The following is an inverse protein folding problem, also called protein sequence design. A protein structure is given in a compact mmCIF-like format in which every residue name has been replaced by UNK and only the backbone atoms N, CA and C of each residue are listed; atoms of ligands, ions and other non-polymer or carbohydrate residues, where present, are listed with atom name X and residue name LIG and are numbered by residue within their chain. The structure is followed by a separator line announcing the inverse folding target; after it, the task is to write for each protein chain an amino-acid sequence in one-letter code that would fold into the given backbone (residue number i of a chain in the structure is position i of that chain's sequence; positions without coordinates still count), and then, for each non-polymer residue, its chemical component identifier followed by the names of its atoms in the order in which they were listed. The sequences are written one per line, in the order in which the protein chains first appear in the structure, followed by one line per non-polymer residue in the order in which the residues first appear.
data_IF_241200089410
#
_entry.id   IF_241200089410
#
_cell.length_a   1.000
_cell.length_b   1.000
_cell.length_c   1.000
_cell.angle_alpha   90.00
_cell.angle_beta   90.00
_cell.angle_gamma   90.00
#
_symmetry.space_group_name_H-M   'P 1'
#
loop_
_entity.id
_entity.type
_entity.pdbx_description
1 polymer ?
#
# COMPACT_ATOMS: atom_id res chain seq x y z
N UNK A 1 -39.76 -23.47 2.93
CA UNK A 1 -38.85 -24.46 3.06
C UNK A 1 -38.99 -24.34 1.57
N UNK A 2 -37.79 -23.49 0.77
CA UNK A 2 -37.98 -23.81 -0.79
C UNK A 2 -37.12 -24.50 -1.13
N UNK A 3 -37.61 -25.72 -1.78
CA UNK A 3 -37.11 -26.73 -2.75
C UNK A 3 -36.00 -26.35 -3.54
N UNK A 4 -34.69 -26.99 -3.47
CA UNK A 4 -33.16 -26.75 -3.97
C UNK A 4 -33.78 -27.15 -5.88
N UNK A 5 -34.66 -28.25 -5.66
CA UNK A 5 -35.29 -28.04 -7.15
C UNK A 5 -35.90 -27.38 -8.08
N UNK A 6 -36.39 -26.16 -7.19
CA UNK A 6 -37.54 -24.71 -8.33
C UNK A 6 -36.14 -24.06 -8.42
N UNK A 7 -34.40 -24.10 -7.68
CA UNK A 7 -33.85 -23.02 -8.54
C UNK A 7 -32.80 -23.88 -9.83
N UNK A 8 -33.26 -25.01 -10.36
CA UNK A 8 -32.49 -25.73 -11.34
C UNK A 8 -33.46 -25.27 -12.39
N UNK A 9 -34.82 -24.94 -12.47
CA UNK A 9 -35.36 -25.05 -13.57
C UNK A 9 -36.05 -23.25 -14.07
N UNK A 10 -35.13 -22.25 -13.64
CA UNK A 10 -35.14 -21.47 -14.05
C UNK A 10 -34.30 -20.53 -15.05
N UNK A 11 -33.17 -21.18 -15.26
CA UNK A 11 -31.65 -21.24 -16.26
C UNK A 11 -31.84 -21.78 -17.57
N UNK A 12 -32.34 -21.20 -18.19
CA UNK A 12 -32.07 -21.98 -19.65
C UNK A 12 -30.21 -22.42 -19.81
N UNK A 13 -29.98 -23.31 -19.48
CA UNK A 13 -28.55 -24.37 -19.68
C UNK A 13 -28.49 -23.81 -21.48
N UNK A 14 -28.31 -22.32 -21.73
CA UNK A 14 -27.53 -22.58 -23.07
C UNK A 14 -25.63 -22.23 -22.75
N UNK A 15 -24.97 -23.63 -23.68
CA UNK A 15 -23.84 -23.61 -23.50
C UNK A 15 -23.03 -22.34 -23.85
N UNK A 16 -23.31 -21.69 -25.43
CA UNK A 16 -22.65 -20.33 -25.55
C UNK A 16 -22.80 -19.75 -23.88
N UNK A 17 -23.86 -19.34 -23.61
CA UNK A 17 -24.14 -18.32 -22.49
C UNK A 17 -23.28 -18.64 -21.29
N UNK A 18 -23.12 -20.16 -21.19
CA UNK A 18 -22.04 -20.38 -19.74
C UNK A 18 -20.48 -20.52 -19.85
N UNK A 19 -20.34 -20.67 -21.78
CA UNK A 19 -19.16 -20.66 -22.27
C UNK A 19 -18.62 -18.94 -22.17
N UNK A 20 -19.27 -17.93 -22.29
CA UNK A 20 -19.09 -16.54 -22.48
C UNK A 20 -19.21 -16.02 -20.86
N UNK A 21 -20.04 -16.29 -20.17
CA UNK A 21 -19.90 -16.74 -18.68
C UNK A 21 -18.77 -16.80 -18.22
N UNK A 22 -18.29 -18.18 -18.37
CA UNK A 22 -16.77 -18.70 -17.79
C UNK A 22 -15.45 -17.48 -18.42
N UNK A 23 -15.78 -17.77 -20.31
CA UNK A 23 -14.62 -16.33 -20.28
C UNK A 23 -14.58 -15.06 -19.76
N UNK A 24 -15.50 -14.44 -19.30
CA UNK A 24 -15.61 -13.24 -19.20
C UNK A 24 -14.97 -13.40 -17.48
N UNK A 25 -15.81 -14.24 -16.39
CA UNK A 25 -15.23 -14.45 -15.11
C UNK A 25 -13.57 -14.61 -15.05
N UNK A 26 -13.41 -15.78 -16.30
CA UNK A 26 -11.30 -15.81 -16.55
C UNK A 26 -10.84 -15.08 -16.71
N UNK A 27 -11.64 -13.99 -17.39
CA UNK A 27 -10.31 -12.94 -17.83
C UNK A 27 -10.82 -11.46 -17.37
N UNK A 28 -11.71 -11.48 -16.19
CA UNK A 28 -12.03 -10.65 -14.99
C UNK A 28 -10.88 -11.33 -13.89
N UNK A 29 -10.56 -12.90 -13.61
CA UNK A 29 -9.95 -12.84 -12.93
C UNK A 29 -8.33 -13.01 -13.41
N UNK A 30 -7.96 -13.35 -14.77
CA UNK A 30 -6.56 -13.16 -15.17
C UNK A 30 -6.24 -11.38 -15.13
N UNK A 31 -7.30 -10.26 -14.92
CA UNK A 31 -6.84 -8.57 -14.92
C UNK A 31 -6.92 -8.38 -13.53
N UNK A 32 -7.74 -9.05 -12.91
CA UNK A 32 -7.07 -8.81 -11.30
C UNK A 32 -6.28 -9.41 -10.56
N UNK A 33 -5.99 -10.82 -10.82
CA UNK A 33 -4.40 -11.28 -10.75
C UNK A 33 -2.77 -10.57 -11.88
N UNK A 34 -3.05 -9.32 -11.02
CA UNK A 34 -1.58 -9.04 -11.86
C UNK A 34 -0.53 -9.56 -11.70
N UNK A 35 0.64 -10.32 -12.52
CA UNK A 35 1.08 -11.12 -12.15
C UNK A 35 2.28 -10.50 -10.86
N UNK A 36 2.68 -11.71 -10.03
CA UNK A 36 3.02 -11.49 -8.79
C UNK A 36 4.70 -10.35 -9.22
N UNK A 37 4.89 -9.83 -8.83
CA UNK A 37 6.03 -9.08 -8.84
C UNK A 37 6.93 -9.56 -8.18
N UNK A 38 8.12 -9.75 -9.62
CA UNK A 38 9.25 -10.78 -9.95
C UNK A 38 10.38 -9.91 -8.36
N UNK A 39 10.73 -10.33 -7.41
CA UNK A 39 11.89 -9.80 -7.03
C UNK A 39 13.01 -10.02 -7.56
N UNK A 40 13.58 -8.61 -7.66
CA UNK A 40 14.75 -8.34 -8.49
C UNK A 40 15.95 -9.06 -7.44
N UNK A 41 16.37 -9.34 -6.68
CA UNK A 41 17.18 -10.06 -5.84
C UNK A 41 17.99 -11.45 -5.82
N UNK A 42 18.10 -11.75 -6.68
CA UNK A 42 19.00 -13.26 -6.23
C UNK A 42 19.77 -13.73 -5.33
N UNK A 43 19.87 -13.11 -3.66
CA UNK A 43 21.24 -13.58 -3.06
C UNK A 43 20.43 -14.38 -1.70
N UNK A 44 21.64 -14.87 -1.34
CA UNK A 44 21.07 -16.20 -0.22
C UNK A 44 20.73 -15.21 1.07
N UNK A 45 19.47 -14.76 1.10
CA UNK A 45 18.46 -14.31 2.40
C UNK A 45 18.45 -14.86 3.11
N UNK A 46 18.52 -14.32 4.36
CA UNK A 46 17.98 -15.05 5.83
C UNK A 46 16.40 -15.13 5.13
N UNK A 47 15.81 -15.98 5.61
CA UNK A 47 14.08 -16.18 5.62
C UNK A 47 13.56 -15.22 6.91
N UNK A 48 13.36 -14.03 5.93
CA UNK A 48 12.41 -13.11 7.03
C UNK A 48 11.22 -13.67 7.41
N UNK A 49 10.81 -13.58 9.03
CA UNK A 49 9.65 -14.24 9.58
C UNK A 49 8.59 -14.10 8.77
N UNK A 50 7.79 -15.26 8.98
CA UNK A 50 6.37 -15.34 8.37
C UNK A 50 5.44 -15.71 9.12
N UNK A 51 4.24 -14.51 9.38
CA UNK A 51 3.57 -14.83 11.01
C UNK A 51 2.61 -16.22 10.37
N UNK A 52 2.19 -17.01 11.65
CA UNK A 52 1.66 -18.59 11.56
C UNK A 52 0.32 -18.18 11.03
N UNK A 53 -0.50 -17.40 10.62
CA UNK A 53 -1.94 -17.13 10.44
C UNK A 53 -1.53 -17.30 8.71
N UNK A 54 -0.24 -17.24 8.08
CA UNK A 54 -0.53 -17.20 6.59
C UNK A 54 -0.99 -18.56 6.17
N UNK A 55 -2.35 -18.54 5.24
CA UNK A 55 -3.05 -19.14 5.14
C UNK A 55 -2.23 -19.61 3.36
N UNK A 56 -2.78 -20.70 2.62
CA UNK A 56 -2.46 -21.16 1.82
C UNK A 56 -3.47 -20.77 0.23
N UNK A 57 -2.21 -20.51 -0.62
CA UNK A 57 -2.67 -19.65 -1.39
C UNK A 57 -3.42 -18.16 -1.42
N UNK A 58 -4.18 -17.76 -0.31
CA UNK A 58 -4.12 -16.72 0.04
C UNK A 58 -3.37 -15.99 0.89
N UNK A 59 -2.50 -16.35 1.83
CA UNK A 59 -1.27 -15.82 2.64
C UNK A 59 -2.36 -14.88 3.47
N UNK A 60 -1.86 -13.65 3.73
CA UNK A 60 -1.74 -12.74 4.50
C UNK A 60 -2.87 -11.89 4.24
N UNK A 61 -4.13 -12.32 2.77
CA UNK A 61 -4.90 -11.58 2.51
C UNK A 61 -6.21 -11.09 3.09
N UNK A 62 -6.73 -11.93 3.67
CA UNK A 62 -7.62 -11.89 4.62
C UNK A 62 -7.56 -11.03 6.52
N UNK A 63 -6.02 -11.16 6.57
CA UNK A 63 -5.85 -10.84 7.54
C UNK A 63 -5.57 -8.88 7.28
N UNK A 64 -5.02 -8.23 5.97
CA UNK A 64 -4.78 -7.32 5.69
C UNK A 64 -5.93 -6.48 5.07
N UNK A 65 -7.22 -7.38 4.59
CA UNK A 65 -8.64 -6.75 4.40
C UNK A 65 -8.88 -6.88 5.60
N UNK A 66 -9.18 -7.00 6.74
CA UNK A 66 -9.46 -7.01 8.25
C UNK A 66 -8.60 -5.78 8.56
N UNK A 67 -7.54 -5.51 8.88
CA UNK A 67 -6.91 -4.53 9.31
C UNK A 67 -7.13 -3.24 8.40
N UNK A 68 -7.08 -3.11 7.29
CA UNK A 68 -7.91 -1.72 6.26
C UNK A 68 -9.00 -1.30 6.74
N UNK A 69 -9.92 -2.23 7.12
CA UNK A 69 -11.29 -2.82 7.42
C UNK A 69 -11.86 -1.90 8.65
N UNK A 70 -10.65 -2.67 9.83
CA UNK A 70 -10.85 -1.91 11.16
C UNK A 70 -9.97 -0.72 11.12
N UNK A 71 -9.06 -0.23 10.60
CA UNK A 71 -8.33 1.16 10.42
C UNK A 71 -7.15 1.06 11.81
N UNK A 72 -6.64 -0.37 11.79
CA UNK A 72 -6.04 -0.22 12.83
C UNK A 72 -4.43 -1.20 12.47
N UNK A 73 -4.34 -1.06 11.40
CA UNK A 73 -3.21 -1.17 10.59
C UNK A 73 -1.79 -1.56 10.92
N UNK A 74 -1.80 -0.25 12.08
CA UNK A 74 -0.60 0.26 12.21
C UNK A 74 0.11 -0.91 13.87
N UNK A 75 -1.48 -0.74 14.62
CA UNK A 75 -1.77 -1.15 15.70
C UNK A 75 -1.52 -2.73 15.73
N UNK A 76 -1.86 -3.27 14.44
CA UNK A 76 -1.69 -4.84 14.28
C UNK A 76 0.08 -5.35 13.59
N UNK A 77 0.48 -4.13 13.21
CA UNK A 77 1.62 -4.40 12.79
C UNK A 77 3.02 -4.34 13.50
N UNK A 78 2.42 -3.46 14.77
CA UNK A 78 3.30 -3.28 15.99
C UNK A 78 3.30 -4.48 16.99
N UNK A 79 1.93 -4.86 17.15
CA UNK A 79 1.81 -6.42 17.54
C UNK A 79 2.55 -7.45 17.07
N UNK A 80 2.55 -7.88 15.44
CA UNK A 80 3.07 -8.20 14.85
C UNK A 80 4.52 -8.70 14.91
N UNK A 81 5.08 -7.41 14.97
CA UNK A 81 6.55 -7.15 15.56
C UNK A 81 7.03 -7.72 17.01
N UNK A 82 6.54 -7.49 18.13
CA UNK A 82 6.19 -7.73 19.19
C UNK A 82 6.29 -8.88 19.30
N UNK A 83 5.04 -10.04 18.54
CA UNK A 83 5.39 -10.99 18.51
C UNK A 83 6.54 -12.20 18.41
N UNK A 84 7.14 -11.83 17.62
CA UNK A 84 8.59 -12.22 17.00
C UNK A 84 9.74 -11.60 17.25
N UNK A 85 10.12 -10.94 17.96
CA UNK A 85 10.92 -9.88 19.30
C UNK A 85 11.11 -8.94 18.02
N UNK A 86 11.20 -8.34 17.62
CA UNK A 86 11.30 -7.37 16.50
C UNK A 86 12.24 -8.09 15.02
N UNK A 87 12.02 -9.44 15.00
CA UNK A 87 12.43 -9.78 13.57
C UNK A 87 11.49 -9.44 12.61
N UNK A 88 12.19 -9.22 11.27
CA UNK A 88 11.58 -8.56 9.95
C UNK A 88 10.72 -9.69 9.92
N UNK A 89 9.34 -9.26 9.38
CA UNK A 89 8.18 -9.64 9.15
C UNK A 89 7.80 -9.35 7.83
N UNK A 90 7.90 -10.60 6.95
CA UNK A 90 6.91 -10.86 5.25
C UNK A 90 5.99 -11.36 5.59
N UNK A 91 4.94 -10.32 5.33
CA UNK A 91 3.67 -10.27 4.91
C UNK A 91 3.50 -10.24 3.26
N UNK A 92 2.55 -11.12 2.84
CA UNK A 92 2.41 -11.14 1.46
C UNK A 92 0.51 -11.49 1.35
N UNK A 93 0.11 -10.85 0.54
CA UNK A 93 -1.37 -10.93 -0.14
C UNK A 93 -1.58 -10.58 -1.50
N UNK A 94 -2.58 -11.07 -2.06
CA UNK A 94 -2.87 -11.38 -3.37
C UNK A 94 -3.56 -9.78 -3.80
N UNK A 95 -2.85 -9.00 -5.28
CA UNK A 95 -2.91 -7.98 -5.54
C UNK A 95 -1.81 -7.33 -5.10
N UNK A 96 -1.21 -7.14 -3.96
CA UNK A 96 -0.38 -6.00 -3.18
C UNK A 96 1.17 -6.77 -3.72
N UNK A 97 2.10 -6.11 -3.49
CA UNK A 97 3.60 -6.44 -3.63
C UNK A 97 3.57 -7.05 -2.30
N UNK A 98 4.74 -7.47 -1.99
CA UNK A 98 5.42 -8.27 -0.99
C UNK A 98 5.59 -6.96 0.19
N UNK A 99 5.59 -6.96 1.54
CA UNK A 99 5.90 -6.26 1.98
C UNK A 99 6.56 -6.84 3.21
N UNK A 100 7.69 -6.04 3.41
CA UNK A 100 8.68 -6.28 4.71
C UNK A 100 8.19 -5.88 6.09
N UNK A 101 7.93 -5.54 6.93
CA UNK A 101 7.68 -5.11 8.02
C UNK A 101 9.29 -5.19 8.80
N UNK A 102 9.38 -3.93 9.55
CA UNK A 102 10.63 -3.34 10.20
C UNK A 102 10.55 -2.40 11.18
N UNK A 103 11.23 -3.04 12.60
CA UNK A 103 10.67 -2.06 13.87
C UNK A 103 12.26 -1.94 14.42
N UNK A 104 12.85 -2.20 13.84
CA UNK A 104 14.05 -2.14 15.09
C UNK A 104 14.80 -0.87 14.11
N UNK A 105 15.97 0.72 15.00
CA UNK A 105 16.19 1.45 14.24
C UNK A 105 17.85 0.91 13.43
N UNK A 106 17.91 -0.31 13.82
CA UNK A 106 19.22 -0.51 12.61
C UNK A 106 18.56 -0.78 11.19
N UNK A 107 17.60 -1.76 11.37
CA UNK A 107 16.60 -2.04 10.11
C UNK A 107 16.09 -0.72 9.62
N UNK A 108 15.72 0.36 10.28
CA UNK A 108 15.54 1.54 9.47
C UNK A 108 16.72 2.41 8.89
N UNK A 109 17.75 1.87 9.20
CA UNK A 109 19.16 2.75 9.21
C UNK A 109 19.53 2.08 7.67
N UNK A 110 19.27 0.33 7.56
CA UNK A 110 20.12 -0.01 6.73
C UNK A 110 18.84 0.16 5.04
N UNK A 111 17.40 0.38 5.51
CA UNK A 111 16.70 0.67 4.40
C UNK A 111 16.59 2.19 4.21
N UNK A 112 16.97 3.04 5.34
CA UNK A 112 16.49 4.26 4.94
C UNK A 112 17.64 5.03 4.14
N UNK A 113 19.07 4.65 5.10
CA UNK A 113 20.16 5.42 4.87
C UNK A 113 21.48 4.94 3.91
N UNK A 114 21.53 3.03 4.45
CA UNK A 114 22.82 2.44 4.35
C UNK A 114 22.36 1.59 2.62
N UNK A 115 21.66 1.37 2.58
CA UNK A 115 20.99 0.72 1.12
C UNK A 115 19.99 1.38 0.52
N UNK A 116 19.60 2.62 0.81
CA UNK A 116 18.86 3.43 0.33
C UNK A 116 17.88 3.13 -1.45
N UNK A 117 19.09 2.95 -2.02
CA UNK A 117 19.00 2.21 -3.63
C UNK A 117 18.96 1.02 -3.70
N UNK A 118 18.39 -0.10 -3.10
CA UNK A 118 17.93 -1.20 -2.70
C UNK A 118 16.74 -1.33 -2.68
N UNK A 119 15.64 -0.25 -1.68
CA UNK A 119 14.54 -0.24 -1.55
C UNK A 119 13.97 0.73 -2.21
N UNK A 120 13.75 0.74 -3.34
CA UNK A 120 12.71 1.73 -4.53
C UNK A 120 11.63 1.39 -4.09
N UNK A 121 10.56 2.70 -3.71
CA UNK A 121 9.19 2.83 -3.33
C UNK A 121 8.31 1.31 -4.56
N UNK A 122 9.02 1.15 -5.73
CA UNK A 122 8.55 0.62 -6.69
C UNK A 122 7.42 0.98 -8.02
N UNK A 123 7.38 0.35 -8.71
CA UNK A 123 6.01 0.74 -9.37
C UNK A 123 4.70 0.77 -8.82
N UNK A 124 4.38 -0.14 -8.22
CA UNK A 124 3.21 -0.50 -7.14
C UNK A 124 2.59 1.48 -6.24
N UNK A 125 3.65 1.55 -5.97
CA UNK A 125 3.74 2.99 -4.88
C UNK A 125 3.65 4.22 -6.21
N UNK A 126 4.29 3.91 -6.87
CA UNK A 126 5.03 5.21 -8.34
C UNK A 126 3.26 5.34 -8.53
N UNK A 127 2.35 4.14 -9.70
CA UNK A 127 1.39 4.26 -10.00
C UNK A 127 0.52 4.98 -9.40
N UNK A 128 0.33 4.65 -7.87
CA UNK A 128 -0.97 4.83 -7.09
C UNK A 128 -0.76 5.94 -6.73
N UNK A 129 0.45 6.97 -6.76
CA UNK A 129 0.35 8.43 -6.57
C UNK A 129 0.47 9.24 -7.85
N UNK A 130 0.64 8.76 -9.03
CA UNK A 130 1.21 9.02 -10.18
C UNK A 130 -0.24 9.48 -10.82
N UNK A 131 -1.42 9.34 -10.69
CA UNK A 131 -2.79 10.36 -10.87
C UNK A 131 -2.61 11.36 -10.58
N UNK A 132 -2.23 11.54 -9.19
CA UNK A 132 -2.35 12.75 -8.20
C UNK A 132 -1.51 13.69 -7.94
N UNK A 133 -0.47 13.17 -8.10
CA UNK A 133 0.98 14.04 -8.12
C UNK A 133 1.67 14.15 -9.57
N UNK A 134 1.62 13.50 -11.00
CA UNK A 134 2.51 13.27 -11.54
C UNK A 134 3.64 12.58 -11.60
N UNK A 135 4.70 12.77 -11.81
CA UNK A 135 6.05 12.10 -11.54
C UNK A 135 6.34 13.53 -10.73
N UNK A 136 5.99 13.76 -9.89
CA UNK A 136 6.48 14.31 -7.86
C UNK A 136 7.25 13.66 -7.71
N UNK A 137 7.89 14.36 -6.42
CA UNK A 137 8.81 13.99 -5.41
C UNK A 137 8.42 12.42 -4.43
N UNK A 138 7.34 11.92 -4.99
CA UNK A 138 6.62 10.96 -4.20
C UNK A 138 6.21 9.27 -5.14
N UNK A 139 6.07 10.17 -6.11
CA UNK A 139 5.64 9.33 -7.32
C UNK A 139 6.79 8.68 -8.54
N UNK A 140 8.01 8.83 -8.21
CA UNK A 140 9.18 9.31 -8.86
C UNK A 140 10.17 7.88 -7.73
N UNK A 141 11.36 7.59 -8.53
CA UNK A 141 12.40 6.66 -8.07
C UNK A 141 13.46 7.43 -8.64
N UNK A 142 14.82 6.02 -7.79
CA UNK A 142 16.04 6.89 -8.23
C UNK A 142 16.43 8.22 -8.89
N UNK A 143 17.30 8.93 -10.31
CA UNK A 143 17.77 9.95 -10.33
C UNK A 143 16.49 10.82 -10.45
N UNK A 144 15.44 10.44 -10.87
CA UNK A 144 14.19 11.42 -10.88
C UNK A 144 13.90 12.23 -10.00
N UNK A 145 13.90 11.04 -8.84
CA UNK A 145 13.66 11.43 -6.89
C UNK A 145 14.34 11.93 -6.73
N UNK A 146 15.97 11.93 -7.36
CA UNK A 146 17.12 12.55 -6.61
C UNK A 146 16.53 14.11 -7.23
N UNK A 147 16.59 14.33 -8.20
CA UNK A 147 16.20 15.90 -9.15
C UNK A 147 15.18 16.16 -8.64
N UNK A 148 14.10 15.37 -8.53
CA UNK A 148 13.12 16.31 -7.19
C UNK A 148 13.03 16.93 -6.08
N UNK A 149 13.33 15.74 -5.26
CA UNK A 149 14.27 16.15 -4.28
C UNK A 149 14.80 17.51 -3.84
N UNK A 150 16.25 17.47 -4.69
CA UNK A 150 16.64 18.95 -5.09
C UNK A 150 16.59 19.74 -5.34
N UNK A 151 15.16 19.47 -6.00
CA UNK A 151 14.33 21.24 -5.93
C UNK A 151 13.52 21.68 -5.29
N UNK A 152 12.32 20.68 -4.61
CA UNK A 152 11.70 20.63 -3.32
C UNK A 152 12.65 21.17 -1.86
N UNK A 153 13.70 20.27 -1.81
CA UNK A 153 14.08 20.94 -0.65
C UNK A 153 14.77 22.35 -0.21
N UNK A 154 14.89 23.27 -2.13
CA UNK A 154 14.88 24.41 -1.80
C UNK A 154 13.49 25.29 -1.36
N UNK A 155 12.68 24.94 -1.48
CA UNK A 155 10.94 25.26 -1.15
C UNK A 155 10.89 25.07 0.55
N UNK A 156 11.64 23.82 1.26
CA UNK A 156 11.74 23.59 2.43
C UNK A 156 13.05 24.47 2.94
N UNK A 157 13.71 25.54 2.97
CA UNK A 157 14.26 26.16 3.67
C UNK A 157 14.55 26.61 5.00
N UNK A 158 14.76 26.88 6.25
CA UNK A 158 14.37 27.26 6.88
C UNK A 158 14.30 28.92 6.88
N UNK A 159 14.92 29.57 5.98
CA UNK A 159 14.56 30.86 5.41
C UNK A 159 13.15 30.94 5.01
N UNK A 160 12.91 30.17 3.55
CA UNK A 160 11.17 29.74 3.37
C UNK A 160 10.27 29.99 4.00
N UNK A 161 10.56 28.92 4.84
CA UNK A 161 9.84 28.51 5.96
C UNK A 161 9.22 29.66 6.79
N UNK A 162 10.26 30.37 7.36
CA UNK A 162 9.94 31.31 8.20
C UNK A 162 9.45 32.56 7.33
N UNK A 163 9.85 32.98 6.18
CA UNK A 163 9.50 34.21 5.62
C UNK A 163 8.42 34.30 5.34
N UNK A 164 8.29 33.25 4.42
CA UNK A 164 6.72 32.69 3.88
C UNK A 164 5.39 32.37 4.58
N UNK A 165 6.26 30.80 4.43
CA UNK A 165 5.59 29.96 5.03
C UNK A 165 4.36 30.06 6.53
N UNK A 166 5.10 30.52 7.16
CA UNK A 166 4.71 31.39 8.67
C UNK A 166 3.52 32.04 8.52
N UNK A 167 3.44 33.31 8.28
CA UNK A 167 2.71 33.91 7.96
C UNK A 167 1.19 33.64 7.29
N UNK A 168 1.75 33.22 6.31
CA UNK A 168 0.86 32.55 5.64
C UNK A 168 0.02 31.21 6.17
N UNK A 169 0.45 30.24 7.08
CA UNK A 169 -0.12 29.01 7.73
C UNK A 169 -1.29 29.95 9.11
N UNK A 170 -0.56 31.07 9.32
CA UNK A 170 -1.25 31.94 10.33
C UNK A 170 -2.11 32.40 10.28
N UNK A 171 -2.11 33.24 8.55
CA UNK A 171 -3.47 33.53 8.20
C UNK A 171 -4.79 32.93 7.90
N UNK A 172 -4.12 32.09 7.64
CA UNK A 172 -5.40 30.77 7.20
C UNK A 172 -5.93 29.62 8.10
N UNK A 173 -4.93 29.53 9.14
CA UNK A 173 -5.09 29.05 10.20
C UNK A 173 -6.36 29.77 11.41
N UNK A 174 -6.41 31.08 11.16
CA UNK A 174 -7.51 32.01 12.16
C UNK A 174 -8.54 32.03 11.33
N UNK A 175 -8.34 32.44 9.56
CA UNK A 175 -9.94 31.90 9.04
C UNK A 175 -10.44 30.78 9.24
N UNK A 176 -9.44 29.39 8.78
CA UNK A 176 -10.39 28.34 9.25
C UNK A 176 -10.87 27.91 10.77
N UNK A 177 -10.50 28.71 11.94
CA UNK A 177 -10.60 28.47 13.32
C UNK A 177 -12.24 29.19 13.46
N UNK A 178 -12.07 30.61 12.40
CA UNK A 178 -13.63 31.15 12.77
C UNK A 178 -14.55 30.45 12.32
N UNK A 179 -14.12 29.51 10.98
CA UNK A 179 -15.31 29.26 10.19
C UNK A 179 -15.67 27.58 10.92
N UNK A 180 -14.80 27.03 11.77
CA UNK A 180 -14.86 26.19 12.83
C UNK A 180 -16.02 26.39 13.76
N UNK A 181 -15.76 27.50 14.51
CA UNK A 181 -16.12 28.59 15.73
C UNK A 181 -17.91 29.09 14.85
N UNK A 182 -18.28 29.34 13.77
CA UNK A 182 -19.19 29.23 13.08
C UNK A 182 -20.50 28.34 13.01
N UNK A 183 -19.73 26.89 12.06
CA UNK A 183 -20.37 25.92 11.96
C UNK A 183 -20.74 25.44 13.41
N UNK A 184 -20.30 25.53 14.55
CA UNK A 184 -20.57 25.02 16.21
C UNK A 184 -19.70 23.78 16.08
N UNK A 185 -18.72 23.28 15.42
CA UNK A 185 -17.21 22.77 15.77
C UNK A 185 -16.40 22.78 16.61
#
# INVERSE_FOLDING_TARGET
MLSVSSLCNSLPFNPVKVGIGTFVLASVLLLLVKPPYEPTSRGSSKKAHRPDTTLPVLENTLTVIQAARAGDIHDRALLGCREVNAEPVLIRSIGVPDQLIVSTPEAFADVLKLQFRNFPKGSYQCENLRDLLGDGIFAVDGEQWVHQRKTASNLFTMRALRDSMTAVIQRHAVVLYDIFQRAGC
#
